data_IF_858722306471
#
_entry.id   IF_858722306471
#
_cell.length_a   1.000
_cell.length_b   1.000
_cell.length_c   1.000
_cell.angle_alpha   90.00
_cell.angle_beta   90.00
_cell.angle_gamma   90.00
#
_symmetry.space_group_name_H-M   'P 1'
#
loop_
_entity.id
_entity.type
_entity.pdbx_description
1 polymer ?
#
# COMPACT_ATOMS: atom_id res chain seq x y z
N UNK A 1 12.89 -28.67 -71.57
CA UNK A 1 13.41 -28.16 -70.72
C UNK A 1 13.00 -26.88 -69.89
N UNK A 2 12.50 -27.95 -68.75
CA UNK A 2 10.79 -27.23 -67.83
C UNK A 2 11.29 -26.95 -66.87
N UNK A 3 11.30 -25.37 -66.25
CA UNK A 3 11.44 -24.76 -65.07
C UNK A 3 10.45 -24.97 -64.09
N UNK A 4 10.12 -26.24 -63.68
CA UNK A 4 9.59 -26.09 -62.26
C UNK A 4 9.22 -24.95 -61.47
N UNK A 5 8.85 -24.13 -60.81
CA UNK A 5 9.20 -23.00 -59.44
C UNK A 5 9.39 -23.69 -58.42
N UNK A 6 10.12 -23.00 -57.28
CA UNK A 6 10.50 -23.65 -56.41
C UNK A 6 9.79 -23.40 -55.12
N UNK A 7 8.84 -24.20 -54.31
CA UNK A 7 8.18 -24.73 -53.21
C UNK A 7 9.51 -23.23 -52.51
N UNK A 8 9.03 -22.21 -51.58
CA UNK A 8 9.45 -22.07 -50.21
C UNK A 8 8.18 -22.15 -49.23
N UNK A 9 8.36 -23.28 -48.41
CA UNK A 9 7.61 -23.22 -47.40
C UNK A 9 8.76 -22.94 -46.42
N UNK A 10 8.43 -22.07 -45.03
CA UNK A 10 8.86 -21.45 -43.96
C UNK A 10 7.81 -20.58 -43.60
N UNK A 11 7.04 -21.30 -42.86
CA UNK A 11 6.69 -21.02 -41.69
C UNK A 11 7.19 -20.97 -40.31
N UNK A 12 7.48 -20.75 -38.96
CA UNK A 12 7.89 -20.50 -37.79
C UNK A 12 9.49 -19.19 -37.91
N UNK A 13 8.86 -18.07 -36.95
CA UNK A 13 8.39 -17.93 -35.36
C UNK A 13 8.16 -16.29 -36.03
N UNK A 14 7.11 -15.76 -35.53
CA UNK A 14 6.34 -14.46 -34.88
C UNK A 14 6.39 -14.96 -33.58
N UNK A 15 7.85 -14.96 -32.89
CA UNK A 15 7.93 -14.53 -31.61
C UNK A 15 6.04 -13.38 -31.13
N UNK A 16 5.78 -13.68 -30.17
CA UNK A 16 5.18 -12.80 -29.93
C UNK A 16 5.27 -11.81 -28.62
N UNK A 17 4.99 -10.29 -29.40
CA UNK A 17 5.26 -9.27 -29.13
C UNK A 17 5.73 -9.17 -27.51
N UNK A 18 6.42 -9.18 -26.87
CA UNK A 18 7.17 -8.62 -25.41
C UNK A 18 5.74 -8.51 -24.52
N UNK A 19 5.48 -9.27 -23.67
CA UNK A 19 4.88 -8.79 -22.32
C UNK A 19 5.62 -7.34 -22.25
N UNK A 20 5.10 -6.02 -21.98
CA UNK A 20 5.96 -4.97 -21.78
C UNK A 20 6.08 -5.15 -19.69
N UNK A 21 7.70 -5.06 -19.57
CA UNK A 21 7.80 -5.15 -18.10
C UNK A 21 6.50 -4.48 -17.27
N UNK A 22 6.13 -5.05 -16.06
CA UNK A 22 4.69 -4.05 -15.33
C UNK A 22 5.07 -3.08 -15.27
N UNK A 23 5.13 -1.96 -15.72
CA UNK A 23 5.00 -0.61 -15.02
C UNK A 23 5.39 -0.74 -13.39
N UNK A 24 5.99 0.60 -13.31
CA UNK A 24 6.15 0.53 -11.73
C UNK A 24 4.71 0.75 -11.13
N UNK A 25 3.99 -0.27 -10.96
CA UNK A 25 2.63 -0.33 -9.96
C UNK A 25 2.44 1.28 -9.15
N UNK A 26 1.80 1.78 -9.41
CA UNK A 26 1.11 2.98 -8.44
C UNK A 26 1.08 2.08 -7.46
N UNK A 27 1.37 2.44 -5.94
CA UNK A 27 0.86 2.24 -5.19
C UNK A 27 -0.45 2.28 -4.66
N UNK A 28 -1.08 1.18 -4.40
CA UNK A 28 -2.49 0.67 -4.19
C UNK A 28 -2.68 1.84 -3.35
N UNK A 29 -3.84 2.39 -3.91
CA UNK A 29 -4.77 3.60 -3.25
C UNK A 29 -5.63 2.98 -2.28
N UNK A 30 -5.69 1.70 -1.84
CA UNK A 30 -5.76 1.03 -0.86
C UNK A 30 -5.23 1.40 0.60
N UNK A 31 -3.93 1.16 0.14
CA UNK A 31 -2.86 1.26 1.26
C UNK A 31 -2.80 2.86 1.53
N UNK A 32 -3.07 4.05 0.53
CA UNK A 32 -2.88 5.33 0.92
C UNK A 32 -3.98 5.44 2.12
N UNK A 33 -5.36 5.09 1.78
CA UNK A 33 -6.79 5.36 2.61
C UNK A 33 -6.00 4.97 4.18
N UNK A 34 -5.55 3.32 4.55
CA UNK A 34 -5.40 2.74 5.24
C UNK A 34 -4.59 3.52 5.96
N UNK A 35 -3.15 4.23 5.22
CA UNK A 35 -2.30 5.03 6.41
C UNK A 35 -2.33 6.52 6.49
N UNK A 36 -3.55 7.16 5.96
CA UNK A 36 -4.41 8.06 6.11
C UNK A 36 -5.06 7.88 7.88
N UNK A 37 -6.43 6.88 7.70
CA UNK A 37 -6.73 6.51 8.93
C UNK A 37 -6.12 6.38 10.12
N UNK A 38 -5.24 5.81 10.01
CA UNK A 38 -4.37 5.80 10.61
C UNK A 38 -3.12 6.99 11.65
N UNK A 39 -2.97 7.78 10.68
CA UNK A 39 -2.64 9.13 10.80
C UNK A 39 -3.61 9.62 11.51
N UNK A 40 -4.99 9.69 11.31
CA UNK A 40 -6.23 10.75 11.41
C UNK A 40 -6.41 10.10 13.13
N UNK A 41 -6.06 8.71 13.54
CA UNK A 41 -6.44 7.90 14.62
C UNK A 41 -5.63 8.29 15.36
N UNK A 42 -4.01 8.37 15.14
CA UNK A 42 -3.07 8.66 15.88
C UNK A 42 -2.99 10.40 16.72
N UNK A 43 -3.32 10.93 15.71
CA UNK A 43 -3.61 12.62 16.15
C UNK A 43 -4.89 12.84 16.93
N UNK A 44 -5.22 11.84 16.90
CA UNK A 44 -7.02 11.90 17.56
C UNK A 44 -6.44 11.62 19.51
N UNK A 45 -6.10 10.08 19.19
CA UNK A 45 -5.69 10.05 20.72
C UNK A 45 -4.41 10.89 21.19
N UNK A 46 -3.48 11.34 20.53
CA UNK A 46 -2.44 12.26 21.20
C UNK A 46 -3.36 13.45 21.48
N UNK A 47 -4.58 14.17 20.96
CA UNK A 47 -5.03 15.18 21.13
C UNK A 47 -6.12 15.13 22.17
N UNK A 48 -6.31 13.86 22.46
CA UNK A 48 -7.52 13.74 23.53
C UNK A 48 -6.55 13.76 24.51
N UNK A 49 -5.21 12.48 24.65
CA UNK A 49 -3.71 12.67 25.94
C UNK A 49 -3.99 13.97 26.32
N UNK A 50 -3.72 15.33 25.22
CA UNK A 50 -3.46 16.65 25.48
C UNK A 50 -3.96 17.42 26.53
N UNK A 51 -5.60 16.96 25.72
CA UNK A 51 -6.86 17.74 26.24
C UNK A 51 -7.02 17.31 27.70
N UNK A 52 -7.13 15.93 28.05
CA UNK A 52 -6.83 14.93 29.18
C UNK A 52 -5.93 15.67 30.31
N UNK A 53 -4.88 15.60 30.10
CA UNK A 53 -3.70 15.54 30.36
C UNK A 53 -3.72 17.33 30.81
N UNK A 54 -4.45 18.57 29.62
CA UNK A 54 -4.74 19.78 30.58
C UNK A 54 -5.36 19.71 31.47
N UNK A 55 -6.50 19.20 31.13
CA UNK A 55 -7.96 18.93 31.98
C UNK A 55 -7.46 18.65 33.53
N UNK A 56 -6.82 18.02 33.60
CA UNK A 56 -6.09 17.25 34.86
C UNK A 56 -5.18 17.98 35.69
N UNK A 57 -4.11 18.70 34.78
CA UNK A 57 -3.76 20.02 35.18
C UNK A 57 -4.49 21.12 35.99
N UNK A 58 -5.35 21.48 35.51
CA UNK A 58 -6.25 22.59 35.98
C UNK A 58 -7.01 22.06 37.41
N UNK A 59 -7.35 20.87 37.35
CA UNK A 59 -8.14 20.38 38.40
C UNK A 59 -7.05 19.92 39.63
N UNK A 60 -6.37 19.72 39.46
CA UNK A 60 -4.79 18.83 39.96
C UNK A 60 -3.56 19.40 40.49
N UNK A 61 -3.66 20.89 40.10
CA UNK A 61 -2.75 21.85 40.08
C UNK A 61 -2.19 21.73 41.88
N UNK A 62 -1.06 21.95 42.22
CA UNK A 62 -0.42 21.50 43.29
C UNK A 62 0.08 20.26 43.73
N UNK A 63 -0.49 19.26 43.67
CA UNK A 63 -0.17 17.66 43.55
C UNK A 63 0.99 17.23 43.45
N UNK A 64 1.48 16.88 44.54
CA UNK A 64 2.83 15.95 43.65
C UNK A 64 2.93 13.97 43.22
N UNK A 65 1.65 14.34 42.04
CA UNK A 65 0.87 13.25 41.84
C UNK A 65 1.30 13.39 40.43
N UNK A 66 1.67 11.64 39.67
CA UNK A 66 2.43 11.32 38.12
C UNK A 66 1.84 12.17 37.20
N UNK A 67 2.93 11.86 36.11
CA UNK A 67 3.48 12.42 34.96
C UNK A 67 3.30 13.71 34.54
N UNK A 68 4.57 14.63 35.23
CA UNK A 68 4.72 15.86 34.73
C UNK A 68 5.47 16.11 33.47
N UNK A 69 4.45 15.87 32.39
CA UNK A 69 5.31 17.05 31.19
C UNK A 69 5.68 18.17 30.94
N UNK A 70 6.54 18.66 30.88
CA UNK A 70 6.79 20.31 30.75
C UNK A 70 6.86 20.79 29.54
N UNK A 71 6.54 21.31 29.20
CA UNK A 71 5.94 22.65 28.36
C UNK A 71 6.25 22.27 26.88
N UNK A 72 7.61 22.11 26.41
CA UNK A 72 8.69 22.28 25.72
C UNK A 72 7.86 20.57 25.30
N UNK A 73 7.89 19.74 25.91
CA UNK A 73 7.31 18.53 25.21
C UNK A 73 5.93 18.39 24.72
N UNK A 74 4.77 19.27 25.26
CA UNK A 74 3.56 19.70 24.98
C UNK A 74 3.70 19.96 23.78
N UNK A 75 4.00 21.02 23.54
CA UNK A 75 4.94 21.58 22.18
C UNK A 75 4.94 20.80 21.27
N UNK A 76 6.08 19.88 21.58
CA UNK A 76 6.93 19.16 20.68
C UNK A 76 5.68 18.01 19.89
N UNK A 77 5.07 17.52 21.37
CA UNK A 77 4.05 16.64 21.06
C UNK A 77 3.13 17.04 20.05
N UNK A 78 1.86 18.37 20.53
CA UNK A 78 1.00 18.87 20.03
C UNK A 78 1.71 19.18 18.09
N UNK A 79 2.73 19.76 17.78
CA UNK A 79 3.20 19.99 16.77
C UNK A 79 3.79 18.54 15.74
N UNK A 80 3.90 17.51 16.61
CA UNK A 80 3.70 16.00 16.02
C UNK A 80 3.08 15.68 15.39
N UNK A 81 1.65 16.05 16.46
CA UNK A 81 0.54 15.31 16.26
C UNK A 81 -0.37 16.15 15.03
N UNK A 82 -0.18 17.32 14.85
CA UNK A 82 -0.41 18.78 13.64
C UNK A 82 0.29 18.08 12.41
N UNK A 83 1.41 17.37 12.65
CA UNK A 83 2.16 16.92 11.24
C UNK A 83 1.58 15.68 10.46
N UNK A 84 0.93 14.89 11.82
CA UNK A 84 0.04 13.62 11.35
C UNK A 84 -1.05 13.81 11.21
N UNK A 85 -2.02 15.24 11.24
CA UNK A 85 -3.11 15.47 10.74
C UNK A 85 -2.68 15.96 9.37
N UNK A 86 -1.88 16.72 9.31
CA UNK A 86 -1.47 17.39 7.86
C UNK A 86 -1.38 16.44 6.84
N UNK A 87 -0.52 15.56 6.97
CA UNK A 87 -0.08 14.20 6.24
C UNK A 87 -1.43 13.80 6.15
N UNK A 88 -2.36 13.20 6.73
CA UNK A 88 -3.43 12.57 6.72
C UNK A 88 -4.37 13.23 5.73
N UNK A 89 -4.46 14.55 5.99
CA UNK A 89 -5.37 15.41 5.34
C UNK A 89 -5.16 15.26 3.44
N UNK A 90 -3.87 15.13 3.26
CA UNK A 90 -3.51 15.63 1.54
C UNK A 90 -2.71 14.18 1.19
N UNK A 91 -3.75 13.55 0.24
CA UNK A 91 -3.03 12.82 -0.31
C UNK A 91 -1.63 12.23 -0.69
N UNK A 92 -1.26 13.61 -1.63
CA UNK A 92 -0.01 13.61 -1.92
C UNK A 92 1.29 13.69 -1.28
N UNK A 93 0.63 14.09 0.19
CA UNK A 93 1.42 13.82 1.52
C UNK A 93 1.66 13.22 2.16
N UNK A 94 0.77 12.03 2.06
CA UNK A 94 0.82 11.01 3.29
C UNK A 94 2.27 9.79 3.23
N UNK A 95 2.56 10.14 2.11
CA UNK A 95 4.04 9.11 2.10
C UNK A 95 5.17 10.02 2.68
N UNK A 96 4.93 11.10 3.68
CA UNK A 96 6.06 11.45 4.23
C UNK A 96 5.50 10.92 5.72
N UNK A 97 4.56 10.67 6.01
CA UNK A 97 4.19 10.18 7.30
C UNK A 97 4.69 9.57 7.81
N UNK A 98 5.14 8.03 7.74
CA UNK A 98 6.56 7.52 8.07
C UNK A 98 7.60 8.02 8.73
N UNK A 99 8.00 9.08 7.74
CA UNK A 99 9.37 9.66 7.94
C UNK A 99 9.30 10.63 8.93
N UNK A 100 8.14 10.89 9.40
CA UNK A 100 7.44 11.94 10.15
C UNK A 100 7.64 11.71 11.16
N UNK A 101 7.11 9.98 11.52
CA UNK A 101 7.10 9.55 13.00
C UNK A 101 8.82 9.02 13.22
N UNK A 102 9.86 8.38 11.95
CA UNK A 102 11.16 8.36 12.17
C UNK A 102 11.65 9.70 12.53
N UNK A 103 11.16 10.51 12.39
CA UNK A 103 12.27 11.58 13.01
C UNK A 103 11.43 12.53 13.95
N UNK A 104 10.61 11.84 14.64
CA UNK A 104 9.83 12.16 16.17
C UNK A 104 10.64 11.07 17.14
N UNK A 105 10.98 10.28 16.37
CA UNK A 105 11.23 8.87 17.39
C UNK A 105 12.44 9.29 18.31
N UNK A 106 13.81 9.65 18.14
CA UNK A 106 14.83 10.25 18.94
C UNK A 106 13.95 11.40 20.00
N UNK A 107 13.12 12.09 19.63
CA UNK A 107 12.22 13.19 20.41
C UNK A 107 11.57 11.96 21.89
N UNK A 108 10.90 11.35 21.43
CA UNK A 108 10.21 10.34 22.00
C UNK A 108 11.11 9.76 23.10
N UNK A 109 12.43 9.25 22.66
CA UNK A 109 13.58 8.55 23.91
C UNK A 109 13.61 9.55 24.29
N UNK A 110 13.78 10.57 24.26
CA UNK A 110 14.94 11.26 24.94
C UNK A 110 14.52 11.59 26.85
N UNK A 111 13.40 11.37 27.02
CA UNK A 111 12.71 10.97 28.09
C UNK A 111 12.51 10.13 29.33
N UNK A 112 12.26 9.14 28.19
CA UNK A 112 12.03 7.00 28.50
C UNK A 112 12.96 6.67 27.55
N UNK A 113 14.12 6.51 27.08
CA UNK A 113 14.61 5.70 26.14
C UNK A 113 13.89 4.36 26.68
N UNK A 114 13.30 3.69 27.77
CA UNK A 114 13.17 2.39 27.68
C UNK A 114 11.89 2.80 27.54
N UNK A 115 10.99 3.23 26.96
CA UNK A 115 9.66 3.41 26.45
C UNK A 115 9.26 2.90 25.68
N UNK A 116 8.18 1.76 26.06
CA UNK A 116 7.19 1.53 24.51
C UNK A 116 6.65 2.03 23.91
N UNK A 117 6.40 3.48 23.78
CA UNK A 117 6.18 4.46 23.04
C UNK A 117 7.13 4.30 21.97
N UNK A 118 8.58 4.37 21.79
CA UNK A 118 9.61 4.59 21.10
C UNK A 118 9.56 3.87 20.07
N UNK A 119 9.30 2.40 20.60
CA UNK A 119 9.02 1.31 20.06
C UNK A 119 8.45 0.79 19.05
N UNK A 120 6.77 1.04 20.05
CA UNK A 120 5.55 1.33 19.14
C UNK A 120 5.75 1.95 17.69
N UNK A 121 5.87 3.66 18.34
CA UNK A 121 6.64 4.16 16.94
C UNK A 121 7.30 3.86 16.12
N UNK A 122 8.12 3.15 16.19
CA UNK A 122 9.27 2.38 15.59
C UNK A 122 8.49 1.24 14.29
N UNK A 123 8.03 0.57 14.88
CA UNK A 123 6.82 -0.72 14.36
C UNK A 123 5.53 -0.08 13.41
N UNK A 124 4.71 0.94 14.16
CA UNK A 124 4.16 1.44 12.97
C UNK A 124 4.88 1.92 11.87
N UNK A 125 5.95 3.13 12.22
CA UNK A 125 6.55 3.32 10.76
C UNK A 125 7.28 2.46 9.48
N UNK A 126 7.43 1.20 10.42
CA UNK A 126 8.31 -0.02 9.35
C UNK A 126 6.89 -0.43 8.50
N UNK A 127 5.31 -0.58 9.29
CA UNK A 127 4.71 -1.11 8.70
C UNK A 127 3.68 0.02 7.77
N UNK A 128 4.10 0.97 7.51
CA UNK A 128 3.47 2.54 6.88
C UNK A 128 4.58 2.39 5.61
N UNK A 129 6.01 1.93 5.92
CA UNK A 129 7.16 1.98 4.74
C UNK A 129 6.45 0.68 4.17
N UNK A 130 6.14 -0.16 4.52
CA UNK A 130 5.89 -1.61 3.91
C UNK A 130 4.78 -1.78 2.96
N UNK A 131 3.71 -0.81 3.71
CA UNK A 131 2.42 -0.53 3.11
C UNK A 131 2.86 0.53 1.61
N UNK A 132 3.58 1.53 1.90
CA UNK A 132 3.93 2.29 0.75
C UNK A 132 5.33 1.60 -0.19
N UNK A 133 5.28 0.26 -0.18
CA UNK A 133 6.04 -0.52 -0.67
C UNK A 133 7.77 -0.36 -0.76
N UNK A 134 8.22 0.51 0.59
CA UNK A 134 9.26 1.10 0.48
C UNK A 134 10.47 -0.50 0.27
N UNK A 135 10.35 -1.00 0.72
CA UNK A 135 11.26 -2.28 0.75
C UNK A 135 11.26 -3.09 -0.44
N UNK A 136 10.08 -2.99 -1.49
CA UNK A 136 10.51 -3.62 -3.04
C UNK A 136 11.34 -3.79 -3.21
N UNK A 137 12.50 -2.83 -3.43
CA UNK A 137 13.80 -2.50 -3.94
C UNK A 137 14.54 -3.18 -2.98
N UNK A 138 15.26 -3.67 -2.79
CA UNK A 138 16.36 -4.42 -1.41
C UNK A 138 16.01 -4.10 -0.58
N UNK A 139 15.21 -5.37 -0.10
CA UNK A 139 14.33 -5.16 1.21
C UNK A 139 15.82 -5.32 2.74
N UNK A 140 16.82 -6.64 2.38
CA UNK A 140 17.54 -6.00 3.30
C UNK A 140 18.25 -5.40 3.62
N UNK A 141 18.83 -4.45 2.79
CA UNK A 141 19.54 -2.87 2.99
C UNK A 141 18.91 -2.19 4.16
N UNK A 142 17.45 -1.95 2.92
CA UNK A 142 16.32 -0.79 3.60
C UNK A 142 16.35 -1.54 4.53
N UNK A 143 15.77 -2.41 5.72
CA UNK A 143 15.71 -3.04 6.52
C UNK A 143 16.93 -3.00 7.52
N UNK A 144 17.76 -3.39 7.36
CA UNK A 144 19.07 -2.83 7.77
C UNK A 144 19.04 -1.24 8.11
N UNK A 145 19.10 -0.67 7.16
CA UNK A 145 19.49 1.31 7.28
C UNK A 145 18.23 1.51 8.65
N UNK A 146 17.32 1.31 8.67
CA UNK A 146 16.07 1.51 9.32
C UNK A 146 15.96 1.44 10.39
N UNK A 147 16.86 -0.02 11.28
CA UNK A 147 16.59 -0.50 12.22
C UNK A 147 18.43 -0.01 12.65
N UNK A 148 19.24 0.06 11.32
CA UNK A 148 20.56 0.81 12.47
C UNK A 148 20.44 2.20 12.92
N UNK A 149 19.09 3.01 12.21
CA UNK A 149 19.04 4.59 13.03
C UNK A 149 17.95 3.81 13.96
N UNK A 150 17.53 3.70 14.17
CA UNK A 150 16.84 3.29 15.69
C UNK A 150 17.95 2.84 16.76
N UNK A 151 18.90 2.42 16.25
CA UNK A 151 19.52 1.59 17.01
C UNK A 151 20.66 2.35 17.47
N UNK A 152 20.96 3.17 16.55
CA UNK A 152 22.41 4.66 16.90
C UNK A 152 20.93 5.47 17.83
N UNK A 153 19.87 6.01 17.45
CA UNK A 153 19.08 6.76 18.63
C UNK A 153 19.11 6.19 19.81
N UNK A 154 18.93 5.00 20.36
CA UNK A 154 19.25 4.49 21.61
C UNK A 154 20.20 4.74 21.85
N UNK A 155 21.58 4.61 21.15
CA UNK A 155 22.61 4.79 21.88
C UNK A 155 22.70 5.63 22.04
N UNK A 156 22.85 6.99 21.07
CA UNK A 156 23.12 8.46 21.54
C UNK A 156 22.20 9.34 22.60
N UNK A 157 21.35 8.46 22.59
CA UNK A 157 20.37 8.99 23.58
C UNK A 157 20.79 8.39 25.10
N UNK A 158 21.37 7.32 25.03
CA UNK A 158 21.46 6.52 26.39
C UNK A 158 22.92 6.79 26.85
N UNK A 159 23.62 7.31 26.05
CA UNK A 159 24.67 8.02 26.29
C UNK A 159 24.75 9.15 26.52
N UNK A 160 24.12 10.20 26.47
CA UNK A 160 23.66 11.54 26.62
C UNK A 160 22.78 11.25 28.35
N UNK A 161 21.89 10.93 28.56
CA UNK A 161 21.63 10.59 29.72
C UNK A 161 22.65 10.07 30.77
N UNK A 162 23.82 9.11 30.58
CA UNK A 162 24.58 8.21 31.63
C UNK A 162 23.98 7.92 31.87
N UNK A 163 23.12 6.61 31.12
CA UNK A 163 22.56 5.96 31.47
C UNK A 163 23.21 4.33 32.15
N UNK A 164 22.81 3.46 32.76
CA UNK A 164 23.54 1.78 32.95
C UNK A 164 23.14 1.64 31.80
N UNK A 165 24.73 0.26 31.67
CA UNK A 165 24.48 0.28 30.17
C UNK A 165 23.34 -1.21 29.92
N UNK A 166 23.06 -1.50 31.03
CA UNK A 166 21.66 -2.57 30.89
C UNK A 166 20.65 -2.29 30.33
N UNK A 167 20.14 -0.47 30.36
CA UNK A 167 18.79 -0.53 29.98
C UNK A 167 19.42 0.15 28.81
N UNK A 168 20.49 0.33 28.00
CA UNK A 168 20.46 0.35 26.59
C UNK A 168 20.98 -1.06 26.28
N UNK A 169 21.32 -1.97 26.86
CA UNK A 169 21.80 -3.63 26.55
C UNK A 169 20.09 -4.02 25.77
N UNK A 170 19.00 -4.18 27.16
CA UNK A 170 17.32 -4.90 27.05
C UNK A 170 17.39 -4.43 26.06
N UNK A 171 16.71 -2.85 25.38
CA UNK A 171 15.99 -2.43 24.10
C UNK A 171 16.85 -2.93 22.71
N UNK A 172 18.08 -3.27 22.64
CA UNK A 172 19.22 -3.53 21.56
C UNK A 172 18.61 -5.00 21.42
N UNK A 173 18.81 -5.95 22.20
CA UNK A 173 18.38 -7.22 22.02
C UNK A 173 16.86 -7.24 21.73
N UNK A 174 15.89 -6.85 22.39
CA UNK A 174 14.47 -6.95 22.25
C UNK A 174 14.47 -6.47 20.46
N UNK A 175 15.29 -4.97 20.09
CA UNK A 175 15.28 -4.57 18.66
C UNK A 175 15.99 -5.45 17.88
N UNK A 176 16.66 -6.10 18.28
CA UNK A 176 17.90 -7.35 17.61
C UNK A 176 17.10 -8.79 17.10
N UNK A 177 15.98 -8.72 18.32
CA UNK A 177 15.17 -10.14 17.95
C UNK A 177 13.63 -9.64 16.96
N UNK A 178 13.65 -8.38 17.53
CA UNK A 178 11.98 -7.80 16.43
C UNK A 178 12.58 -7.89 14.95
N UNK A 179 14.30 -7.57 14.48
CA UNK A 179 14.93 -7.43 13.44
C UNK A 179 14.84 -8.80 12.73
N UNK A 180 15.52 -9.70 13.12
CA UNK A 180 15.69 -10.81 13.04
C UNK A 180 14.40 -11.31 12.60
N UNK A 181 13.14 -11.26 13.28
CA UNK A 181 11.75 -11.68 13.20
C UNK A 181 11.04 -11.22 12.12
N UNK A 182 10.99 -9.65 11.89
CA UNK A 182 10.64 -8.99 10.57
C UNK A 182 12.10 -9.21 9.46
N UNK A 183 13.24 -9.44 9.64
CA UNK A 183 13.52 -10.28 8.32
C UNK A 183 13.10 -11.69 7.98
N UNK A 184 13.38 -12.45 9.10
CA UNK A 184 12.17 -13.84 8.55
C UNK A 184 11.10 -13.77 7.91
N UNK A 185 10.05 -12.98 8.52
CA UNK A 185 8.70 -12.55 7.55
C UNK A 185 9.10 -12.23 6.37
N UNK A 186 10.07 -11.03 6.07
CA UNK A 186 10.38 -10.46 4.67
C UNK A 186 11.07 -11.63 4.01
N UNK A 187 12.22 -12.39 4.42
CA UNK A 187 12.93 -13.27 3.26
C UNK A 187 12.17 -14.55 3.26
N UNK A 188 11.03 -14.39 3.87
CA UNK A 188 10.15 -15.44 2.99
C UNK A 188 9.09 -14.74 2.27
N UNK A 189 10.04 -14.81 0.87
CA UNK A 189 8.71 -14.46 -0.20
C UNK A 189 7.44 -13.69 -0.20
N UNK A 190 7.43 -12.74 0.27
CA UNK A 190 6.36 -11.92 -0.33
C UNK A 190 5.78 -11.86 -1.68
N UNK A 191 5.71 -13.05 -2.38
CA UNK A 191 4.24 -13.39 -3.26
C UNK A 191 2.97 -12.67 -2.75
N UNK A 192 2.72 -12.28 -1.74
CA UNK A 192 1.96 -11.64 -1.33
C UNK A 192 1.99 -10.18 -2.39
N UNK A 193 1.89 -9.89 -3.25
CA UNK A 193 1.39 -9.03 -4.45
C UNK A 193 0.01 -8.65 -3.39
N UNK A 194 -0.65 -7.96 -2.53
CA UNK A 194 -1.46 -7.86 -2.52
C UNK A 194 -2.60 -7.72 -3.69
N UNK A 195 -2.26 -8.90 -4.46
CA UNK A 195 -3.47 -9.12 -5.83
C UNK A 195 -4.38 -8.86 -4.43
N UNK A 196 -5.64 -8.14 -4.75
CA UNK A 196 -7.01 -8.61 -4.37
C UNK A 196 -7.33 -10.15 -5.32
N UNK A 197 -7.86 -11.02 -4.89
CA UNK A 197 -8.08 -12.35 -5.56
C UNK A 197 -8.89 -11.83 -6.15
N UNK A 198 -8.72 -11.66 -7.72
CA UNK A 198 -9.46 -11.03 -8.75
C UNK A 198 -10.55 -12.45 -8.89
N UNK A 199 -11.82 -11.83 -8.35
CA UNK A 199 -12.65 -13.04 -8.12
C UNK A 199 -12.83 -13.45 -9.74
N UNK A 200 -12.80 -14.51 -10.10
CA UNK A 200 -12.86 -15.09 -11.32
C UNK A 200 -14.41 -15.47 -11.75
N UNK A 201 -14.75 -14.41 -12.50
CA UNK A 201 -15.99 -15.02 -12.99
C UNK A 201 -16.06 -15.45 -14.39
N UNK A 202 -16.55 -16.73 -14.01
CA UNK A 202 -17.51 -17.26 -15.17
C UNK A 202 -18.43 -16.62 -15.69
N UNK A 203 -18.25 -16.28 -17.08
CA UNK A 203 -19.31 -15.38 -18.35
C UNK A 203 -20.66 -16.55 -18.08
N UNK A 204 -20.56 -17.51 -17.72
CA UNK A 204 -22.07 -18.98 -17.84
C UNK A 204 -23.00 -18.32 -16.80
N UNK A 205 -21.66 -17.92 -15.35
CA UNK A 205 -22.92 -17.68 -14.64
C UNK A 205 -23.61 -16.56 -14.02
N UNK A 206 -22.80 -15.82 -15.23
CA UNK A 206 -23.91 -14.53 -15.42
C UNK A 206 -24.82 -14.05 -16.55
N UNK A 207 -24.91 -15.69 -16.89
CA UNK A 207 -26.35 -15.57 -18.02
C UNK A 207 -25.95 -15.34 -19.10
N UNK A 208 -24.67 -14.74 -19.96
CA UNK A 208 -24.28 -14.76 -21.40
C UNK A 208 -24.68 -15.58 -22.04
N UNK A 209 -25.46 -15.45 -23.09
CA UNK A 209 -25.34 -16.28 -24.39
C UNK A 209 -23.73 -16.52 -24.83
N UNK A 210 -23.74 -17.32 -25.86
CA UNK A 210 -22.22 -18.06 -26.43
C UNK A 210 -22.30 -16.92 -27.14
N UNK A 211 -23.30 -16.17 -28.14
CA UNK A 211 -22.48 -15.65 -28.96
C UNK A 211 -22.63 -13.55 -28.28
N UNK A 212 -23.03 -13.28 -27.13
CA UNK A 212 -22.53 -12.60 -26.40
C UNK A 212 -21.53 -12.32 -25.97
N UNK A 213 -20.66 -13.39 -25.00
CA UNK A 213 -19.34 -14.06 -24.67
C UNK A 213 -18.52 -13.96 -25.75
N UNK A 214 -18.84 -14.29 -27.07
CA UNK A 214 -17.94 -14.06 -28.40
C UNK A 214 -17.76 -12.70 -28.88
N UNK A 215 -18.16 -11.98 -28.43
CA UNK A 215 -18.79 -10.29 -28.91
C UNK A 215 -17.95 -9.58 -27.77
N UNK A 216 -18.41 -10.18 -26.28
CA UNK A 216 -17.44 -9.21 -25.31
C UNK A 216 -16.12 -10.18 -25.12
N UNK A 217 -15.22 -10.67 -25.84
CA UNK A 217 -13.97 -11.34 -25.74
C UNK A 217 -13.25 -10.63 -26.72
N UNK A 218 -14.06 -10.51 -27.64
CA UNK A 218 -13.27 -9.96 -28.81
C UNK A 218 -13.29 -8.40 -28.62
N UNK A 219 -14.27 -8.05 -28.29
CA UNK A 219 -14.09 -6.41 -27.35
C UNK A 219 -13.43 -6.09 -26.25
N UNK A 220 -12.62 -7.13 -25.61
CA UNK A 220 -11.80 -7.16 -24.25
C UNK A 220 -10.43 -7.64 -25.12
N UNK A 221 -10.40 -7.73 -26.26
CA UNK A 221 -9.09 -7.67 -26.97
C UNK A 221 -8.73 -6.91 -28.13
N UNK A 222 -9.59 -5.45 -27.96
CA UNK A 222 -9.47 -4.08 -28.35
C UNK A 222 -10.06 -3.85 -29.48
N UNK A 223 -11.09 -4.83 -30.10
CA UNK A 223 -11.69 -4.52 -31.19
C UNK A 223 -12.99 -3.99 -31.08
N UNK A 224 -13.01 -2.81 -31.89
CA UNK A 224 -13.86 -1.57 -32.14
C UNK A 224 -15.37 -2.44 -32.72
N UNK A 225 -16.90 -1.97 -32.62
CA UNK A 225 -17.88 -2.49 -32.64
C UNK A 225 -18.17 -2.81 -34.09
N UNK A 226 -17.18 -1.93 -35.40
CA UNK A 226 -17.37 -1.95 -36.42
C UNK A 226 -16.18 -3.16 -36.77
N UNK A 227 -15.30 -3.75 -36.08
CA UNK A 227 -14.42 -4.92 -36.45
C UNK A 227 -15.13 -6.46 -36.38
N UNK A 228 -16.16 -5.97 -34.76
CA UNK A 228 -16.47 -7.25 -34.55
C UNK A 228 -18.30 -7.41 -35.84
N UNK A 229 -18.42 -5.99 -36.01
CA UNK A 229 -19.57 -6.47 -37.08
C UNK A 229 -19.35 -7.11 -37.96
N UNK A 230 -17.79 -6.91 -38.89
CA UNK A 230 -17.49 -7.72 -39.79
C UNK A 230 -16.66 -9.09 -39.50
N UNK A 231 -16.70 -9.14 -38.88
CA UNK A 231 -16.05 -10.32 -37.98
C UNK A 231 -17.00 -11.52 -38.12
N UNK A 232 -18.01 -10.66 -37.70
CA UNK A 232 -19.62 -11.85 -37.41
C UNK A 232 -20.47 -11.96 -38.71
N UNK A 233 -20.27 -10.97 -39.48
CA UNK A 233 -20.85 -10.63 -40.35
C UNK A 233 -22.37 -10.22 -40.23
N UNK A 234 -21.97 -9.06 -39.33
CA UNK A 234 -23.68 -8.78 -38.40
C UNK A 234 -23.25 -7.62 -38.74
N UNK A 235 -24.71 -6.55 -38.77
CA UNK A 235 -24.64 -4.83 -38.28
C UNK A 235 -24.23 -4.40 -37.64
N UNK A 236 -23.35 -3.30 -37.39
CA UNK A 236 -22.61 -2.56 -36.26
C UNK A 236 -24.05 -2.53 -35.42
N UNK A 237 -25.92 -2.00 -35.40
CA UNK A 237 -26.26 -1.89 -35.15
C UNK A 237 -26.72 -3.14 -34.08
N UNK A 238 -26.48 -4.42 -34.77
CA UNK A 238 -26.69 -5.74 -34.07
C UNK A 238 -26.33 -5.87 -33.19
N UNK A 239 -24.42 -5.46 -33.12
CA UNK A 239 -23.15 -5.19 -32.42
C UNK A 239 -23.33 -4.68 -30.77
N UNK A 240 -24.13 -3.36 -31.52
CA UNK A 240 -24.35 -1.97 -30.56
C UNK A 240 -26.24 -2.83 -29.42
N UNK A 241 -26.96 -3.72 -30.28
CA UNK A 241 -28.10 -3.60 -29.38
C UNK A 241 -27.84 -5.26 -28.51
N UNK A 242 -26.27 -6.20 -28.86
CA UNK A 242 -26.34 -7.03 -28.47
C UNK A 242 -25.52 -6.60 -26.90
N UNK A 243 -24.96 -5.41 -27.24
CA UNK A 243 -23.45 -4.90 -26.16
C UNK A 243 -24.54 -4.18 -25.22
N UNK A 244 -25.89 -3.77 -25.66
CA UNK A 244 -27.20 -3.36 -24.71
C UNK A 244 -27.25 -4.34 -23.52
N UNK A 245 -27.96 -5.39 -24.45
CA UNK A 245 -28.26 -6.37 -23.24
C UNK A 245 -27.11 -7.12 -22.29
N UNK A 246 -25.56 -7.14 -22.88
CA UNK A 246 -24.56 -6.86 -22.05
C UNK A 246 -24.16 -6.35 -20.96
N UNK A 247 -24.67 -4.41 -21.51
CA UNK A 247 -24.45 -3.75 -19.92
C UNK A 247 -25.60 -4.00 -18.92
N UNK A 248 -26.48 -4.46 -19.08
CA UNK A 248 -27.96 -4.73 -18.53
C UNK A 248 -27.60 -5.95 -17.51
N UNK A 249 -27.20 -6.99 -18.16
CA UNK A 249 -26.54 -7.85 -17.26
C UNK A 249 -25.62 -7.87 -16.25
N UNK A 250 -24.85 -6.55 -16.41
CA UNK A 250 -23.63 -6.18 -15.84
C UNK A 250 -23.89 -5.21 -14.87
N UNK A 251 -25.04 -5.00 -15.47
CA UNK A 251 -25.80 -3.65 -14.20
C UNK A 251 -25.17 -2.41 -14.65
N UNK A 252 -24.33 -1.90 -15.71
CA UNK A 252 -23.99 -1.01 -15.55
C UNK A 252 -24.31 -0.09 -17.28
N UNK A 253 -24.08 0.87 -17.30
CA UNK A 253 -25.05 1.97 -18.27
C UNK A 253 -24.05 2.48 -19.58
N UNK A 254 -22.78 1.85 -19.22
CA UNK A 254 -21.65 2.18 -20.47
C UNK A 254 -20.79 1.22 -20.97
N UNK A 255 -20.02 1.54 -21.70
CA UNK A 255 -18.72 1.31 -22.21
C UNK A 255 -17.56 1.12 -21.00
N UNK A 256 -17.90 2.76 -20.68
CA UNK A 256 -16.53 2.65 -19.41
C UNK A 256 -16.83 2.07 -17.94
N UNK A 257 -17.98 1.84 -17.77
CA UNK A 257 -18.46 0.65 -16.31
C UNK A 257 -18.23 -0.46 -16.35
N UNK A 258 -18.47 -1.42 -18.05
CA UNK A 258 -18.21 -2.67 -18.29
C UNK A 258 -16.48 -2.81 -18.04
N UNK A 259 -15.63 -1.93 -18.47
CA UNK A 259 -14.61 -2.25 -18.81
C UNK A 259 -14.06 -1.37 -16.95
N UNK A 260 -14.90 -1.20 -16.24
CA UNK A 260 -14.63 -0.76 -14.90
C UNK A 260 -14.68 -2.44 -14.08
N UNK A 261 -15.68 -2.26 -14.18
CA UNK A 261 -16.14 -3.73 -13.98
C UNK A 261 -15.27 -5.15 -14.10
N UNK A 262 -14.68 -5.11 -15.50
CA UNK A 262 -13.97 -6.80 -16.61
C UNK A 262 -12.39 -6.58 -15.80
N UNK A 263 -11.99 -5.40 -15.93
CA UNK A 263 -10.66 -4.87 -14.97
C UNK A 263 -10.36 -5.55 -13.32
N UNK A 264 -11.77 -5.49 -12.73
CA UNK A 264 -11.36 -6.15 -11.24
C UNK A 264 -11.47 -7.64 -11.48
N UNK A 265 -11.78 -8.18 -12.75
CA UNK A 265 -12.63 -9.57 -12.65
C UNK A 265 -11.47 -10.47 -13.19
N UNK A 266 -10.97 -11.63 -13.11
CA UNK A 266 -9.89 -12.60 -14.00
C UNK A 266 -11.07 -13.49 -15.11
N UNK A 267 -10.97 -13.46 -16.18
CA UNK A 267 -12.63 -13.52 -16.75
C UNK A 267 -11.23 -15.12 -16.86
N UNK A 268 -12.08 -16.09 -16.73
CA UNK A 268 -11.85 -17.80 -16.59
C UNK A 268 -13.13 -18.35 -17.60
N UNK A 269 -12.76 -19.29 -18.62
CA UNK A 269 -13.96 -19.68 -19.32
C UNK A 269 -14.36 -20.78 -18.80
#
# INVERSE_FOLDING_TARGET
MEKTPKRMQGADSLEPAGSLPPSPESIDEGSYRLIRRAGFLFFAVISLFLAFYTVYRFFFEGQPGFFYYPVEKRIGLALFAAGLLATSLEQRITWLQPLFLLIYLPFAMLNNPDSLYSMGAFIIAIIELQLLGFFRTHPTKKTLLVFAYYAISIVLIGISHRRFFLSILVPMLILSALMAFILMVLSEKWQIIVVRPREKIRLEERGLTERERAYLKDFMKGLTFKEIAFQYHVSESTVRNTFAHIYDKFDVQDKAGLLSILSEFDIID
#
